data_IF_748671822636
#
_entry.id   IF_748671822636
#
_cell.length_a   1.000
_cell.length_b   1.000
_cell.length_c   1.000
_cell.angle_alpha   90.00
_cell.angle_beta   90.00
_cell.angle_gamma   90.00
#
_symmetry.space_group_name_H-M   'P 1'
#
loop_
_entity.id
_entity.type
_entity.pdbx_description
1 polymer ?
#
# COMPACT_ATOMS: atom_id res chain seq x y z
N UNK A 1 -34.29 -19.69 -27.93
CA UNK A 1 -34.70 -18.29 -28.37
C UNK A 1 -34.14 -17.34 -27.66
N UNK A 2 -34.56 -16.91 -26.17
CA UNK A 2 -33.77 -16.64 -25.08
C UNK A 2 -32.13 -16.18 -25.12
N UNK A 3 -31.97 -17.74 -25.34
CA UNK A 3 -30.24 -17.78 -25.71
C UNK A 3 -29.51 -16.65 -26.25
N UNK A 4 -29.90 -16.38 -27.55
CA UNK A 4 -29.80 -15.63 -28.40
C UNK A 4 -29.50 -14.49 -28.49
N UNK A 5 -30.73 -13.75 -27.81
CA UNK A 5 -31.66 -12.63 -27.34
C UNK A 5 -30.13 -11.87 -26.29
N UNK A 6 -29.61 -12.93 -25.48
CA UNK A 6 -29.25 -12.48 -24.34
C UNK A 6 -27.68 -12.64 -24.61
N UNK A 7 -27.23 -13.26 -25.46
CA UNK A 7 -25.77 -13.56 -26.59
C UNK A 7 -25.54 -12.05 -27.31
N UNK A 8 -26.86 -11.82 -27.96
CA UNK A 8 -26.62 -10.20 -28.66
C UNK A 8 -26.45 -8.90 -27.49
N UNK A 9 -27.42 -9.00 -26.67
CA UNK A 9 -27.39 -8.01 -25.35
C UNK A 9 -25.83 -7.90 -24.29
N UNK A 10 -25.66 -9.19 -24.53
CA UNK A 10 -24.08 -9.25 -23.93
C UNK A 10 -23.14 -8.60 -24.75
N UNK A 11 -23.27 -9.09 -26.01
CA UNK A 11 -22.02 -8.60 -26.94
C UNK A 11 -22.66 -7.30 -27.60
N UNK A 12 -23.86 -6.70 -27.58
CA UNK A 12 -24.14 -5.30 -27.39
C UNK A 12 -23.63 -4.14 -26.56
N UNK A 13 -23.60 -4.95 -24.66
CA UNK A 13 -23.44 -4.16 -24.16
C UNK A 13 -22.17 -3.66 -23.84
N UNK A 14 -21.65 -2.57 -23.18
CA UNK A 14 -20.31 -1.86 -23.04
C UNK A 14 -19.92 -2.35 -21.34
N UNK A 15 -18.95 -2.97 -21.12
CA UNK A 15 -18.74 -3.38 -19.65
C UNK A 15 -17.14 -3.12 -19.89
N UNK A 16 -16.69 -2.27 -18.67
CA UNK A 16 -15.28 -1.66 -18.66
C UNK A 16 -14.96 -2.47 -17.22
N UNK A 17 -14.40 -3.12 -16.80
CA UNK A 17 -13.62 -3.34 -15.69
C UNK A 17 -11.96 -4.07 -16.07
N UNK A 18 -11.23 -3.92 -14.77
CA UNK A 18 -9.93 -4.66 -14.61
C UNK A 18 -9.59 -5.77 -15.46
N UNK A 19 -10.69 -6.77 -15.70
CA UNK A 19 -10.11 -7.88 -16.60
C UNK A 19 -10.53 -7.83 -18.14
N UNK A 20 -11.68 -7.17 -18.36
CA UNK A 20 -11.91 -6.64 -19.97
C UNK A 20 -12.65 -5.39 -20.21
N UNK A 21 -12.10 -4.84 -21.14
CA UNK A 21 -12.22 -3.88 -21.89
C UNK A 21 -13.04 -4.19 -23.32
N UNK A 22 -14.46 -4.11 -22.59
CA UNK A 22 -15.46 -3.99 -23.87
C UNK A 22 -16.48 -2.94 -24.26
N UNK A 23 -15.96 -2.51 -25.38
CA UNK A 23 -16.19 -1.09 -25.70
C UNK A 23 -16.38 -0.89 -27.74
N UNK A 24 -17.28 -0.25 -28.35
CA UNK A 24 -17.11 -0.30 -29.31
C UNK A 24 -15.99 -0.39 -30.61
N UNK A 25 -15.01 0.01 -29.40
CA UNK A 25 -13.43 0.05 -30.69
C UNK A 25 -13.10 -1.41 -30.54
N UNK A 26 -13.03 -2.03 -29.44
CA UNK A 26 -12.44 -3.54 -29.45
C UNK A 26 -13.18 -4.65 -29.44
N UNK A 27 -14.71 -4.14 -29.82
CA UNK A 27 -15.87 -5.09 -30.40
C UNK A 27 -15.47 -4.56 -31.99
N UNK A 28 -15.58 -3.87 -32.84
CA UNK A 28 -14.98 -3.42 -33.93
C UNK A 28 -13.85 -4.06 -34.56
N UNK A 29 -13.01 -4.54 -33.71
CA UNK A 29 -11.59 -4.89 -33.79
C UNK A 29 -11.19 -6.74 -34.23
N UNK A 30 -12.54 -7.00 -32.74
CA UNK A 30 -13.01 -8.41 -32.79
C UNK A 30 -13.65 -8.32 -33.94
N UNK A 31 -14.55 -7.73 -34.44
CA UNK A 31 -15.05 -8.14 -35.66
C UNK A 31 -14.66 -8.40 -36.88
N UNK A 32 -13.50 -7.47 -37.26
CA UNK A 32 -13.15 -7.02 -38.05
C UNK A 32 -11.79 -8.41 -38.31
N UNK A 33 -11.36 -8.65 -36.81
CA UNK A 33 -10.62 -10.14 -36.89
C UNK A 33 -11.03 -11.58 -37.45
N UNK A 34 -12.29 -11.62 -36.23
CA UNK A 34 -13.68 -12.46 -37.24
C UNK A 34 -13.76 -12.52 -38.79
N UNK A 35 -14.18 -11.67 -39.03
CA UNK A 35 -14.13 -11.33 -40.76
C UNK A 35 -13.22 -12.14 -41.40
N UNK A 36 -11.70 -11.60 -41.07
CA UNK A 36 -10.72 -11.71 -41.79
C UNK A 36 -10.47 -13.16 -41.38
N UNK A 37 -10.94 -13.90 -39.98
CA UNK A 37 -9.94 -15.35 -39.87
C UNK A 37 -11.59 -16.36 -40.87
N UNK A 38 -12.43 -15.72 -40.50
CA UNK A 38 -13.55 -16.85 -41.32
C UNK A 38 -13.34 -16.66 -42.57
N UNK A 39 -12.89 -15.63 -43.23
CA UNK A 39 -12.73 -15.62 -44.88
C UNK A 39 -11.06 -16.72 -45.11
N UNK A 40 -10.12 -16.31 -44.37
CA UNK A 40 -8.55 -17.36 -44.22
C UNK A 40 -9.10 -18.49 -43.93
N UNK A 41 -9.97 -19.07 -43.29
CA UNK A 41 -10.23 -20.34 -42.95
C UNK A 41 -11.36 -21.20 -43.67
N UNK A 42 -12.13 -20.08 -44.34
CA UNK A 42 -12.89 -20.68 -45.34
C UNK A 42 -12.02 -21.28 -47.12
N UNK A 43 -11.13 -20.01 -47.13
CA UNK A 43 -10.02 -20.13 -48.19
C UNK A 43 -9.63 -21.71 -48.08
N UNK A 44 -8.46 -21.73 -46.42
CA UNK A 44 -8.23 -23.30 -46.51
C UNK A 44 -9.43 -24.40 -46.55
N UNK A 45 -10.04 -24.56 -45.83
CA UNK A 45 -11.69 -25.36 -45.79
C UNK A 45 -11.76 -26.00 -47.50
N UNK A 46 -11.72 -24.91 -48.33
CA UNK A 46 -11.57 -25.08 -49.75
C UNK A 46 -10.32 -26.04 -50.20
N UNK A 47 -9.52 -25.91 -50.20
CA UNK A 47 -8.51 -26.33 -50.40
C UNK A 47 -8.27 -27.90 -49.29
N UNK A 48 -8.87 -28.16 -48.41
CA UNK A 48 -8.81 -29.15 -47.68
C UNK A 48 -10.08 -29.23 -46.77
N UNK A 49 -10.73 -30.00 -46.70
CA UNK A 49 -11.78 -29.91 -45.90
C UNK A 49 -11.35 -30.63 -44.83
N UNK A 50 -11.02 -31.01 -44.26
CA UNK A 50 -10.24 -31.67 -42.93
C UNK A 50 -9.14 -31.22 -42.58
N UNK A 51 -9.25 -29.32 -42.71
CA UNK A 51 -8.40 -28.72 -42.09
C UNK A 51 -8.70 -28.13 -40.72
N UNK A 52 -7.88 -28.58 -39.90
CA UNK A 52 -8.19 -27.62 -38.16
C UNK A 52 -7.75 -26.50 -38.24
N UNK A 53 -8.30 -25.75 -37.50
CA UNK A 53 -8.08 -24.11 -37.17
C UNK A 53 -8.43 -24.42 -35.64
N UNK A 54 -6.96 -23.18 -35.03
CA UNK A 54 -6.88 -22.89 -33.80
C UNK A 54 -6.98 -21.26 -33.84
N UNK A 55 -7.62 -20.37 -33.21
CA UNK A 55 -7.48 -19.14 -32.64
C UNK A 55 -6.00 -19.20 -32.45
N UNK A 56 -5.41 -18.11 -32.97
CA UNK A 56 -3.93 -17.80 -32.51
C UNK A 56 -4.05 -17.03 -31.01
N UNK A 57 -2.96 -17.55 -30.33
CA UNK A 57 -2.95 -16.29 -29.17
C UNK A 57 -2.44 -15.33 -29.64
N UNK A 58 -1.96 -14.43 -30.39
CA UNK A 58 -2.00 -13.49 -30.79
C UNK A 58 -2.68 -12.69 -31.04
N UNK A 59 -3.91 -13.22 -31.01
CA UNK A 59 -5.23 -12.18 -31.15
C UNK A 59 -5.55 -11.18 -29.87
N UNK A 60 -5.85 -12.35 -28.95
CA UNK A 60 -5.48 -11.73 -27.37
C UNK A 60 -4.67 -11.10 -27.22
N UNK A 61 -3.13 -10.81 -27.60
CA UNK A 61 -2.34 -9.70 -27.11
C UNK A 61 -2.73 -8.53 -28.13
N UNK A 62 -3.43 -8.66 -29.06
CA UNK A 62 -3.57 -7.48 -30.51
C UNK A 62 -4.52 -6.80 -29.67
N UNK A 63 -5.96 -7.06 -28.59
CA UNK A 63 -6.88 -5.90 -28.33
C UNK A 63 -6.55 -6.02 -27.23
N UNK A 64 -5.86 -6.48 -26.50
CA UNK A 64 -5.35 -5.59 -25.46
C UNK A 64 -4.08 -4.54 -25.22
N UNK A 65 -3.64 -4.27 -26.55
CA UNK A 65 -2.52 -2.89 -26.96
C UNK A 65 -2.62 -1.96 -26.54
N UNK A 66 -4.10 -1.40 -25.94
CA UNK A 66 -4.61 0.09 -25.75
C UNK A 66 -3.53 0.14 -24.19
N UNK A 67 -4.06 -0.96 -23.31
CA UNK A 67 -3.35 -0.71 -22.15
C UNK A 67 -1.63 -1.04 -21.81
N UNK A 68 -1.06 0.02 -22.03
CA UNK A 68 0.68 -0.12 -21.60
C UNK A 68 0.86 -0.92 -20.50
N UNK A 69 0.23 -1.40 -19.16
CA UNK A 69 0.44 -2.26 -18.39
C UNK A 69 -0.42 -3.21 -18.06
N UNK A 70 -0.53 -3.81 -18.82
CA UNK A 70 -1.06 -5.83 -18.50
C UNK A 70 -0.39 -5.86 -17.66
N UNK A 71 -1.17 -7.36 -16.79
CA UNK A 71 -0.25 -8.67 -15.83
C UNK A 71 -1.73 -9.32 -15.65
N UNK A 72 -0.99 -10.61 -15.94
CA UNK A 72 -2.23 -11.62 -16.29
C UNK A 72 -3.34 -10.94 -16.65
N UNK A 73 -3.58 -10.56 -17.45
CA UNK A 73 -5.11 -10.11 -18.06
C UNK A 73 -5.39 -8.84 -17.75
N UNK A 74 -5.24 -8.36 -16.23
CA UNK A 74 -5.28 -7.44 -15.82
C UNK A 74 -4.60 -6.04 -16.20
N UNK A 75 -5.53 -5.08 -16.62
CA UNK A 75 -4.69 -3.59 -16.62
C UNK A 75 -4.78 -2.94 -15.16
N UNK A 76 -3.64 -2.86 -15.26
CA UNK A 76 -3.37 -2.01 -13.92
C UNK A 76 -3.96 -0.96 -13.85
N UNK A 77 -3.44 0.20 -14.57
CA UNK A 77 -4.43 1.34 -14.09
C UNK A 77 -6.39 1.37 -13.97
N UNK A 78 -6.88 0.53 -14.37
CA UNK A 78 -8.07 -0.15 -14.24
C UNK A 78 -8.70 -0.20 -13.31
N UNK A 79 -7.75 -1.57 -12.58
CA UNK A 79 -7.60 -1.81 -11.31
C UNK A 79 -7.19 -0.90 -10.29
N UNK A 80 -6.42 0.11 -10.40
CA UNK A 80 -6.07 1.42 -9.16
C UNK A 80 -7.69 2.06 -9.47
N UNK A 81 -8.13 1.90 -10.58
CA UNK A 81 -9.65 2.81 -10.51
C UNK A 81 -10.82 1.96 -9.71
N UNK A 82 -10.55 0.45 -9.86
CA UNK A 82 -12.05 0.09 -9.40
C UNK A 82 -11.19 -1.49 -8.34
N UNK A 83 -10.42 -0.92 -7.23
CA UNK A 83 -9.76 -1.57 -6.39
C UNK A 83 -10.36 -3.06 -6.09
N UNK A 84 -11.79 -2.27 -5.29
CA UNK A 84 -12.49 -3.30 -4.89
C UNK A 84 -13.41 -4.66 -5.61
N UNK A 85 -12.47 -4.37 -6.95
CA UNK A 85 -13.14 -5.48 -8.23
C UNK A 85 -12.34 -7.13 -7.43
N UNK A 86 -13.12 -7.97 -7.63
CA UNK A 86 -12.28 -9.37 -7.15
C UNK A 86 -12.40 -9.79 -8.83
N UNK A 87 -10.73 -10.28 -8.49
CA UNK A 87 -9.83 -10.75 -9.71
C UNK A 87 -10.03 -12.11 -9.82
N UNK A 88 -10.46 -12.61 -11.08
CA UNK A 88 -10.48 -14.21 -11.04
C UNK A 88 -9.06 -15.00 -10.41
N UNK A 89 -8.19 -14.11 -11.31
CA UNK A 89 -6.63 -14.96 -11.16
C UNK A 89 -5.53 -13.88 -10.06
N UNK A 90 -6.47 -13.26 -9.00
CA UNK A 90 -6.00 -12.73 -7.89
C UNK A 90 -4.22 -12.94 -7.39
N UNK A 91 -3.96 -14.41 -7.48
CA UNK A 91 -2.38 -14.87 -7.19
C UNK A 91 -1.69 -14.62 -8.09
N UNK A 92 -1.91 -14.60 -9.18
CA UNK A 92 -1.13 -14.91 -10.36
C UNK A 92 -1.34 -12.85 -10.82
N UNK A 93 -2.15 -12.09 -11.03
CA UNK A 93 -2.02 -10.98 -11.21
C UNK A 93 -0.69 -10.38 -9.65
N UNK A 94 -1.00 -10.61 -8.22
CA UNK A 94 -0.22 -10.39 -7.46
C UNK A 94 1.45 -10.67 -7.57
N UNK A 95 1.82 -12.29 -8.35
CA UNK A 95 3.33 -12.24 -8.47
C UNK A 95 3.75 -11.36 -9.42
N UNK A 96 2.53 -11.56 -10.65
CA UNK A 96 3.12 -11.13 -11.60
C UNK A 96 3.52 -9.29 -11.48
N UNK A 97 2.30 -8.66 -10.60
CA UNK A 97 2.96 -7.41 -9.78
C UNK A 97 4.55 -7.76 -9.56
N UNK A 98 5.02 -8.08 -8.49
CA UNK A 98 6.31 -8.34 -8.26
C UNK A 98 7.04 -8.88 -9.36
N UNK A 99 6.58 -9.48 -9.97
CA UNK A 99 7.96 -10.38 -11.52
C UNK A 99 8.18 -8.84 -12.11
N UNK A 100 7.21 -7.97 -12.18
CA UNK A 100 7.47 -6.35 -13.02
C UNK A 100 8.32 -5.41 -11.80
N UNK A 101 8.17 -5.78 -11.00
CA UNK A 101 8.68 -4.22 -10.25
C UNK A 101 9.92 -4.44 -9.54
N UNK A 102 10.04 -5.79 -8.89
CA UNK A 102 11.79 -6.34 -8.85
C UNK A 102 12.74 -6.30 -10.16
N UNK A 103 12.17 -6.61 -11.03
CA UNK A 103 13.80 -5.94 -12.79
C UNK A 103 13.74 -4.48 -12.65
N UNK A 104 12.76 -3.78 -12.36
CA UNK A 104 12.28 -2.03 -12.19
C UNK A 104 13.35 -1.65 -11.15
N UNK A 105 13.60 -2.41 -9.64
CA UNK A 105 14.25 -1.93 -8.85
C UNK A 105 15.91 -2.16 -9.58
N UNK A 106 16.07 -3.02 -10.25
CA UNK A 106 17.74 -3.35 -10.52
C UNK A 106 17.81 -2.36 -11.62
N UNK A 107 16.57 -1.96 -12.77
CA UNK A 107 17.39 -1.27 -13.51
C UNK A 107 17.99 -0.04 -13.45
N UNK A 108 18.80 0.66 -14.35
CA UNK A 108 19.77 1.88 -13.93
C UNK A 108 19.03 3.39 -14.47
N UNK A 109 18.00 2.97 -15.48
CA UNK A 109 17.25 3.57 -16.16
C UNK A 109 16.15 4.34 -15.37
N UNK A 110 16.56 5.80 -14.68
CA UNK A 110 15.96 6.76 -13.77
C UNK A 110 14.27 7.47 -14.01
N UNK A 111 14.52 7.87 -15.08
CA UNK A 111 13.29 8.78 -15.58
C UNK A 111 12.05 8.23 -15.81
N UNK A 112 11.98 7.13 -16.95
CA UNK A 112 11.02 6.71 -17.02
C UNK A 112 10.38 5.61 -16.57
N UNK A 113 11.09 5.05 -15.64
CA UNK A 113 10.68 4.33 -14.36
C UNK A 113 10.04 4.64 -13.06
N UNK A 114 9.78 5.87 -13.30
CA UNK A 114 9.13 6.42 -11.94
C UNK A 114 7.65 6.26 -12.01
N UNK A 115 7.20 6.49 -12.96
CA UNK A 115 5.36 6.87 -13.50
C UNK A 115 5.15 5.34 -13.04
N UNK A 116 5.54 4.30 -13.93
CA UNK A 116 5.42 2.61 -13.70
C UNK A 116 5.35 2.00 -12.42
N UNK A 117 7.07 2.39 -11.72
CA UNK A 117 6.81 2.36 -10.72
C UNK A 117 6.05 2.36 -9.72
N UNK A 118 5.95 3.87 -9.68
CA UNK A 118 4.77 4.47 -8.58
C UNK A 118 3.55 3.73 -8.81
N UNK A 119 3.05 3.27 -10.04
CA UNK A 119 1.62 2.83 -11.05
C UNK A 119 1.64 1.46 -10.12
N UNK A 120 2.88 0.63 -10.26
CA UNK A 120 3.12 -0.88 -9.75
C UNK A 120 2.61 -0.73 -8.32
N UNK A 121 3.22 0.07 -7.75
CA UNK A 121 3.32 0.35 -6.05
C UNK A 121 2.14 0.29 -5.58
N UNK A 122 1.20 1.75 -6.14
CA UNK A 122 0.08 1.67 -6.20
C UNK A 122 -1.13 0.39 -5.85
N UNK A 123 -0.76 0.17 -6.89
CA UNK A 123 -1.32 -1.32 -7.11
C UNK A 123 -1.48 -2.51 -6.21
N UNK A 124 0.36 -2.56 -5.79
CA UNK A 124 0.01 -3.68 -4.70
C UNK A 124 -0.37 -3.18 -3.75
N UNK A 125 -0.12 -2.00 -3.24
CA UNK A 125 -0.81 -1.76 -1.98
C UNK A 125 -2.77 -1.74 -1.87
N UNK A 126 -2.95 -1.08 -2.99
CA UNK A 126 -4.57 -1.15 -3.16
C UNK A 126 -4.82 -2.61 -2.87
N UNK A 127 -4.07 -3.25 -4.13
CA UNK A 127 -4.30 -4.94 -3.48
C UNK A 127 -3.86 -5.93 -2.53
N UNK A 128 -3.23 -5.27 -1.39
CA UNK A 128 -2.99 -6.04 -0.04
C UNK A 128 -4.11 -5.09 0.74
N UNK A 129 -4.54 -4.05 0.86
CA UNK A 129 -5.87 -3.52 1.73
C UNK A 129 -6.55 -4.22 1.05
N UNK A 130 -7.55 -4.34 -0.04
CA UNK A 130 -8.78 -5.12 -0.42
C UNK A 130 -8.76 -6.43 -0.10
N UNK A 131 -7.41 -7.62 -0.52
CA UNK A 131 -7.30 -8.56 -0.07
C UNK A 131 -6.52 -9.03 1.11
N UNK A 132 -7.24 -8.70 2.22
CA UNK A 132 -6.26 -9.11 3.43
C UNK A 132 -5.37 -10.90 2.82
N UNK A 133 -6.49 -11.49 2.73
CA UNK A 133 -6.03 -13.37 2.90
C UNK A 133 -4.88 -13.53 1.98
N UNK A 134 -4.49 -12.66 0.61
CA UNK A 134 -3.37 -13.27 0.32
C UNK A 134 -2.05 -12.16 0.55
N UNK A 135 -2.60 -11.41 1.52
CA UNK A 135 -1.15 -10.81 2.50
C UNK A 135 -0.84 -11.39 2.97
N UNK A 136 -1.55 -12.53 3.56
CA UNK A 136 -1.39 -13.88 4.61
C UNK A 136 -0.12 -15.26 4.11
N UNK A 137 -0.17 -14.74 2.56
CA UNK A 137 0.47 -16.00 2.10
C UNK A 137 2.14 -14.95 1.72
N UNK A 138 2.04 -13.74 1.51
CA UNK A 138 3.78 -13.07 0.98
C UNK A 138 4.38 -14.13 1.56
N UNK A 139 4.63 -14.17 2.96
CA UNK A 139 5.89 -14.86 3.64
C UNK A 139 6.20 -15.97 3.26
N UNK A 140 5.24 -16.98 2.42
CA UNK A 140 5.33 -18.07 2.22
C UNK A 140 6.33 -17.96 0.92
N UNK A 141 5.88 -17.12 -0.24
CA UNK A 141 6.33 -16.55 -1.21
C UNK A 141 8.13 -15.57 -1.25
N UNK A 142 8.34 -15.92 0.35
CA UNK A 142 9.86 -14.89 0.32
C UNK A 142 9.98 -13.51 -0.28
N UNK A 143 8.74 -12.52 -0.45
CA UNK A 143 8.55 -11.40 -1.35
C UNK A 143 9.25 -10.55 -0.11
N UNK A 144 9.13 -10.74 1.50
CA UNK A 144 9.15 -9.63 2.43
C UNK A 144 10.88 -9.81 2.32
N UNK A 145 11.52 -10.53 2.11
CA UNK A 145 12.98 -11.13 2.22
C UNK A 145 13.77 -10.37 1.14
N UNK A 146 13.22 -10.33 0.34
CA UNK A 146 13.26 -9.78 -1.11
C UNK A 146 13.31 -8.44 -1.13
N UNK A 147 12.04 -7.91 -0.28
CA UNK A 147 12.17 -6.29 -0.21
C UNK A 147 12.67 -5.58 0.87
N UNK A 148 13.15 -6.43 2.13
CA UNK A 148 13.85 -5.91 2.53
C UNK A 148 15.43 -5.85 2.48
N UNK A 149 15.79 -6.78 1.62
CA UNK A 149 17.35 -6.93 0.67
C UNK A 149 16.87 -5.33 -0.32
N UNK A 150 16.33 -5.32 -0.88
CA UNK A 150 16.06 -3.48 -2.13
C UNK A 150 16.14 -3.06 -1.11
N UNK A 151 15.16 -3.02 -0.21
CA UNK A 151 15.88 -1.23 1.10
C UNK A 151 17.20 -1.46 1.23
N UNK A 152 17.95 -1.97 1.63
CA UNK A 152 19.39 -2.64 2.12
C UNK A 152 20.09 -2.31 1.23
N UNK A 153 20.05 -2.52 -0.16
CA UNK A 153 20.80 -2.43 -1.42
C UNK A 153 20.26 -0.90 -1.97
N UNK A 154 19.32 -0.04 -1.44
CA UNK A 154 19.04 1.06 -2.24
C UNK A 154 20.18 2.34 -1.95
N UNK A 155 20.20 2.73 -3.30
CA UNK A 155 21.08 4.12 -3.11
C UNK A 155 20.36 4.93 -2.33
N UNK A 156 20.85 6.42 -1.42
CA UNK A 156 20.34 7.43 -0.82
C UNK A 156 19.49 8.19 -2.18
N UNK A 157 18.53 8.80 -2.10
CA UNK A 157 17.10 9.09 -2.83
C UNK A 157 16.47 8.30 -3.67
N UNK A 158 16.45 6.93 -3.53
CA UNK A 158 16.36 6.21 -5.10
C UNK A 158 14.24 6.35 -4.62
N UNK A 159 13.61 6.33 -5.41
CA UNK A 159 12.02 5.83 -5.24
C UNK A 159 11.65 4.35 -5.33
N UNK A 160 12.89 3.49 -4.96
CA UNK A 160 12.83 1.86 -5.06
C UNK A 160 12.88 2.39 -3.45
N UNK A 161 13.41 2.88 -2.75
CA UNK A 161 13.51 3.37 -1.02
C UNK A 161 11.60 3.64 -0.45
N UNK A 162 11.53 4.45 -0.87
CA UNK A 162 9.47 5.11 -0.98
C UNK A 162 8.71 3.82 -1.37
N UNK A 163 8.95 3.34 -2.57
CA UNK A 163 8.31 2.34 -3.21
C UNK A 163 8.31 0.87 -2.03
N UNK A 164 9.11 0.22 -1.82
CA UNK A 164 9.46 -0.50 -1.01
C UNK A 164 9.01 -0.34 0.36
N UNK A 165 9.03 0.88 1.04
CA UNK A 165 8.91 1.11 2.74
C UNK A 165 7.00 1.28 2.55
N UNK A 166 6.51 1.80 1.53
CA UNK A 166 5.14 1.69 0.98
C UNK A 166 4.34 0.55 1.01
N UNK A 167 5.16 -0.83 0.13
CA UNK A 167 4.31 -1.94 0.22
C UNK A 167 4.42 -2.64 1.92
N UNK A 168 5.80 -2.42 1.96
CA UNK A 168 6.30 -3.20 3.68
C UNK A 168 5.30 -2.57 4.80
N UNK A 169 4.86 -1.40 4.30
CA UNK A 169 4.18 -0.63 5.85
C UNK A 169 2.73 -1.28 5.31
N UNK A 170 2.15 -1.05 4.33
CA UNK A 170 1.28 -2.48 3.80
C UNK A 170 1.10 -3.43 4.28
N UNK A 171 2.19 -4.32 4.09
CA UNK A 171 1.97 -5.85 4.76
C UNK A 171 2.45 -5.57 6.67
N UNK A 172 2.92 -4.27 7.00
CA UNK A 172 2.98 -4.50 8.30
C UNK A 172 1.83 -4.53 9.33
N UNK A 173 0.56 -4.55 8.37
CA UNK A 173 -1.04 -4.48 9.36
C UNK A 173 -1.05 -5.60 9.66
N UNK A 174 -0.53 -6.90 9.03
CA UNK A 174 -1.11 -8.29 8.56
C UNK A 174 -0.15 -8.90 9.75
N UNK A 175 -0.19 -9.57 10.76
CA UNK A 175 0.51 -10.43 11.69
C UNK A 175 1.65 -11.60 11.12
N UNK A 176 1.25 -12.51 10.09
CA UNK A 176 1.96 -12.98 9.54
C UNK A 176 3.14 -12.67 9.29
N UNK A 177 3.04 -11.52 8.09
CA UNK A 177 3.86 -10.44 7.87
C UNK A 177 4.80 -10.19 8.34
N UNK A 178 4.61 -9.63 9.82
CA UNK A 178 5.35 -9.29 10.92
C UNK A 178 6.13 -10.35 11.34
N UNK A 179 5.97 -11.64 11.74
CA UNK A 179 6.64 -12.96 12.12
C UNK A 179 7.68 -12.84 10.74
N UNK A 180 7.67 -12.77 9.81
CA UNK A 180 8.26 -12.95 8.37
C UNK A 180 9.67 -11.62 8.60
N UNK A 181 8.99 -10.19 8.56
CA UNK A 181 10.03 -9.22 8.82
C UNK A 181 10.73 -9.78 9.82
N UNK A 182 10.18 -10.11 11.25
CA UNK A 182 11.44 -10.45 12.02
C UNK A 182 12.89 -11.69 12.11
N UNK A 183 12.11 -12.58 10.73
CA UNK A 183 13.22 -13.75 10.55
C UNK A 183 14.71 -12.64 9.56
N UNK A 184 14.20 -11.82 9.27
CA UNK A 184 15.01 -10.65 8.71
C UNK A 184 15.81 -10.03 9.89
N UNK A 185 16.68 -10.55 10.41
CA UNK A 185 17.93 -9.57 11.37
C UNK A 185 18.27 -8.61 10.84
N UNK A 186 18.04 -7.84 9.48
CA UNK A 186 18.82 -6.04 9.19
C UNK A 186 17.24 -5.72 8.97
N UNK A 187 16.19 -5.80 8.64
CA UNK A 187 15.23 -5.22 8.67
C UNK A 187 14.91 -3.59 9.41
N UNK A 188 14.91 -3.84 10.71
CA UNK A 188 15.49 -2.74 11.24
C UNK A 188 16.49 -1.45 11.14
N UNK A 189 17.39 -2.23 10.90
CA UNK A 189 18.30 -1.40 9.95
C UNK A 189 18.39 -0.98 9.04
N UNK A 190 17.85 -1.75 7.77
CA UNK A 190 16.95 -1.57 6.43
C UNK A 190 16.36 0.01 6.59
N UNK A 191 15.18 -0.02 7.70
CA UNK A 191 14.27 0.56 8.21
C UNK A 191 14.94 1.78 8.62
N UNK A 192 15.40 1.85 9.52
CA UNK A 192 16.54 3.35 10.39
C UNK A 192 17.67 3.80 9.29
N UNK A 193 18.09 3.43 8.45
CA UNK A 193 18.73 3.84 7.14
C UNK A 193 18.09 4.41 6.16
N UNK A 194 16.88 3.99 5.62
CA UNK A 194 15.73 4.81 4.84
C UNK A 194 15.62 5.97 5.67
N UNK A 195 15.46 5.89 6.94
CA UNK A 195 15.46 7.37 7.60
C UNK A 195 16.26 8.75 6.90
N UNK A 196 17.99 8.29 7.61
CA UNK A 196 18.79 8.80 7.52
C UNK A 196 19.43 9.50 5.45
N UNK A 197 18.94 8.54 4.95
CA UNK A 197 18.93 8.72 3.65
C UNK A 197 17.54 9.24 3.14
N UNK A 198 16.41 9.52 3.59
CA UNK A 198 15.18 10.43 3.09
C UNK A 198 14.28 10.88 4.04
N UNK A 199 14.30 11.84 4.30
CA UNK A 199 13.04 12.09 5.27
C UNK A 199 11.56 11.89 4.80
N UNK A 200 11.32 12.35 3.59
CA UNK A 200 10.34 12.28 3.29
C UNK A 200 9.39 10.69 3.52
N UNK A 201 9.95 9.84 3.74
CA UNK A 201 9.95 8.52 3.66
C UNK A 201 9.60 8.27 5.47
N UNK A 202 9.94 8.67 6.24
CA UNK A 202 10.15 8.68 7.79
C UNK A 202 8.78 8.51 8.19
N UNK A 203 7.76 9.03 7.83
CA UNK A 203 6.54 8.50 8.25
C UNK A 203 6.37 7.56 8.34
N UNK A 204 6.53 6.70 6.97
CA UNK A 204 5.99 5.24 6.11
C UNK A 204 6.72 4.23 6.90
N UNK A 205 8.05 4.85 7.45
CA UNK A 205 8.98 3.51 8.65
C UNK A 205 8.89 3.73 9.64
N UNK A 206 8.15 4.68 10.16
CA UNK A 206 7.85 4.87 11.95
C UNK A 206 6.51 4.27 11.73
N UNK A 207 5.39 4.29 11.01
CA UNK A 207 4.26 3.27 11.07
C UNK A 207 4.72 2.27 10.96
N UNK A 208 5.75 1.63 10.26
CA UNK A 208 6.34 0.09 9.95
C UNK A 208 6.72 0.02 11.35
N UNK A 209 7.39 0.69 12.27
CA UNK A 209 8.34 0.05 13.42
C UNK A 209 7.09 0.39 14.01
N UNK A 210 6.46 1.07 14.41
CA UNK A 210 4.95 1.17 15.48
C UNK A 210 4.31 -0.05 15.24
N UNK A 211 4.01 -0.65 14.19
CA UNK A 211 2.99 -1.42 14.05
C UNK A 211 3.67 -2.61 14.21
N UNK A 212 4.99 -2.84 13.82
CA UNK A 212 5.90 -4.20 14.36
C UNK A 212 5.88 -4.31 15.86
N UNK A 213 5.84 -3.13 16.90
CA UNK A 213 6.24 -2.95 18.25
C UNK A 213 5.37 -3.03 18.81
N UNK A 214 3.82 -2.68 18.31
CA UNK A 214 2.38 -2.71 19.13
C UNK A 214 1.76 -4.50 18.95
N UNK A 215 2.21 -4.97 17.76
CA UNK A 215 2.04 -6.33 17.56
C UNK A 215 2.55 -7.56 18.44
N UNK A 216 3.94 -7.84 18.44
CA UNK A 216 5.06 -8.53 18.76
C UNK A 216 5.88 -7.92 19.44
N UNK A 217 5.46 -7.26 21.04
CA UNK A 217 6.36 -6.49 21.95
C UNK A 217 8.02 -8.13 22.11
N UNK A 218 7.36 -9.05 22.99
CA UNK A 218 8.30 -9.61 23.43
C UNK A 218 9.57 -9.83 22.61
N UNK A 219 9.36 -10.13 21.02
CA UNK A 219 10.35 -10.73 19.91
C UNK A 219 11.01 -9.51 19.75
N UNK A 220 10.35 -8.45 19.51
CA UNK A 220 11.15 -7.00 19.28
C UNK A 220 12.61 -6.60 20.37
N UNK A 221 11.54 -6.76 21.85
CA UNK A 221 12.68 -6.49 22.81
C UNK A 221 13.65 -7.65 22.78
N UNK A 222 13.97 -8.33 22.68
CA UNK A 222 14.92 -9.62 22.58
C UNK A 222 15.82 -9.19 21.16
N UNK A 223 15.31 -8.89 20.46
CA UNK A 223 15.95 -8.55 19.37
C UNK A 223 16.78 -7.18 19.27
N UNK A 224 16.08 -6.45 19.75
CA UNK A 224 16.52 -4.93 20.14
C UNK A 224 17.73 -5.02 21.30
N UNK A 225 17.70 -5.53 21.95
CA UNK A 225 18.47 -5.78 23.45
C UNK A 225 19.91 -6.18 22.92
N UNK A 226 19.27 -7.46 21.49
CA UNK A 226 20.87 -8.19 21.14
C UNK A 226 21.95 -7.11 20.00
N UNK A 227 20.75 -6.20 19.67
CA UNK A 227 21.93 -5.63 18.45
C UNK A 227 22.34 -4.10 19.07
N UNK A 228 21.50 -3.84 20.06
CA UNK A 228 21.57 -2.29 20.46
C UNK A 228 21.48 -1.01 19.58
N UNK A 229 20.03 -1.06 19.43
CA UNK A 229 19.15 -0.15 18.49
C UNK A 229 18.59 0.71 18.92
N UNK A 230 18.43 0.75 20.50
CA UNK A 230 18.04 1.82 21.40
C UNK A 230 19.07 3.41 20.83
N UNK A 231 20.03 3.13 20.76
CA UNK A 231 20.43 4.45 20.80
C UNK A 231 20.49 5.14 19.62
N UNK A 232 20.14 4.49 18.77
CA UNK A 232 20.08 4.35 16.94
C UNK A 232 18.29 4.75 16.97
N UNK A 233 17.59 4.88 17.76
CA UNK A 233 16.53 4.90 17.43
C UNK A 233 16.20 6.66 18.55
N UNK A 234 17.20 6.62 19.77
CA UNK A 234 17.04 7.64 20.23
C UNK A 234 17.99 8.88 19.27
N UNK A 235 18.52 8.90 18.88
CA UNK A 235 19.15 9.25 17.70
C UNK A 235 18.00 10.30 16.77
N UNK A 236 17.83 9.10 15.84
CA UNK A 236 16.66 9.29 15.28
C UNK A 236 15.57 10.49 15.34
N UNK A 237 14.70 10.36 16.86
CA UNK A 237 14.33 11.48 17.65
C UNK A 237 14.82 12.65 17.83
N UNK A 238 16.24 13.09 17.79
CA UNK A 238 16.85 13.58 17.21
C UNK A 238 16.92 14.51 16.55
N UNK A 239 17.00 14.13 15.08
CA UNK A 239 17.24 14.62 13.98
C UNK A 239 15.88 15.67 13.51
N UNK A 240 16.13 16.78 13.20
CA UNK A 240 15.44 17.85 12.51
C UNK A 240 14.97 17.54 11.33
N UNK A 241 13.58 17.08 11.45
CA UNK A 241 13.06 16.78 10.27
C UNK A 241 12.58 17.52 9.82
N UNK A 242 13.08 18.89 9.00
CA UNK A 242 12.49 19.73 8.69
C UNK A 242 12.07 19.74 7.20
N UNK A 243 12.05 18.77 6.61
CA UNK A 243 12.09 18.12 5.47
C UNK A 243 10.28 17.39 5.69
N UNK A 244 10.11 16.97 6.79
CA UNK A 244 8.57 16.08 6.72
C UNK A 244 7.62 17.15 6.62
N UNK A 245 6.38 16.75 5.93
CA UNK A 245 5.02 17.46 6.16
C UNK A 245 4.71 17.43 7.44
N UNK A 246 4.61 16.05 8.67
CA UNK A 246 4.51 15.98 9.69
C UNK A 246 5.32 14.77 10.68
N UNK A 247 6.85 15.93 11.21
CA UNK A 247 7.35 15.08 11.91
C UNK A 247 7.17 14.94 13.08
N UNK A 248 6.24 15.28 13.44
CA UNK A 248 5.80 14.92 15.41
C UNK A 248 5.04 14.03 14.97
N UNK A 249 4.08 13.47 13.99
CA UNK A 249 3.89 11.94 13.81
C UNK A 249 4.44 10.63 13.90
N UNK A 250 5.71 11.09 12.84
CA UNK A 250 6.59 10.25 13.17
C UNK A 250 7.41 9.87 14.35
N UNK A 251 7.31 11.62 15.29
CA UNK A 251 8.32 10.93 16.45
C UNK A 251 6.91 10.41 17.37
N UNK A 252 5.79 10.44 17.19
CA UNK A 252 4.76 9.68 18.05
C UNK A 252 4.55 8.35 17.93
N UNK A 253 5.36 7.90 17.10
CA UNK A 253 5.12 6.54 16.35
C UNK A 253 6.17 5.50 16.71
N UNK A 254 7.68 6.10 16.93
CA UNK A 254 8.43 5.88 17.36
C UNK A 254 8.88 5.62 18.51
N UNK A 255 7.78 7.32 19.49
CA UNK A 255 7.82 6.83 20.89
C UNK A 255 6.57 5.68 21.21
N UNK A 256 5.28 5.48 20.87
CA UNK A 256 4.81 5.00 21.18
C UNK A 256 5.28 3.46 20.88
N UNK A 257 5.87 2.93 19.74
CA UNK A 257 6.59 1.56 19.95
C UNK A 257 7.53 1.19 21.00
N UNK A 258 8.35 2.45 21.68
CA UNK A 258 9.21 2.39 22.49
C UNK A 258 8.42 2.33 24.11
N UNK A 259 7.37 2.57 24.15
CA UNK A 259 6.79 3.11 25.52
C UNK A 259 6.05 1.16 24.94
N UNK A 260 5.26 0.77 23.58
CA UNK A 260 4.75 -0.93 24.14
C UNK A 260 5.98 -1.57 24.44
N UNK A 261 7.15 -1.39 24.07
CA UNK A 261 8.35 -1.85 24.70
C UNK A 261 8.71 -2.23 26.28
N UNK A 262 8.27 -0.50 26.77
CA UNK A 262 8.32 -0.47 28.37
C UNK A 262 7.11 -1.66 29.17
N UNK A 263 6.22 -1.69 28.27
CA UNK A 263 5.14 -2.32 29.02
C UNK A 263 5.51 -3.81 28.61
N UNK A 264 6.34 -4.31 27.79
CA UNK A 264 6.66 -5.33 27.92
C UNK A 264 7.07 -6.63 29.10
N UNK A 265 6.16 -7.77 29.75
CA UNK A 265 6.31 -8.21 30.88
C UNK A 265 8.05 -8.76 31.46
N UNK A 266 8.44 -9.44 29.76
CA UNK A 266 9.82 -9.82 30.42
C UNK A 266 11.11 -8.87 29.84
N UNK A 267 11.50 -8.20 29.37
CA UNK A 267 12.57 -7.24 29.10
C UNK A 267 12.40 -5.63 29.18
N UNK A 268 11.20 -5.47 29.72
CA UNK A 268 10.80 -4.03 29.88
C UNK A 268 11.09 -3.77 30.54
N UNK A 269 11.68 -4.30 31.62
CA UNK A 269 12.36 -3.70 33.10
C UNK A 269 13.76 -2.90 32.62
N UNK A 270 14.98 -3.70 32.07
CA UNK A 270 16.44 -3.74 31.06
C UNK A 270 16.18 -2.77 29.67
N UNK A 271 15.50 -2.50 29.30
CA UNK A 271 14.73 -1.05 27.88
C UNK A 271 14.64 -0.32 28.94
N UNK A 272 13.27 0.11 29.90
CA UNK A 272 13.27 1.31 30.56
C UNK A 272 14.80 1.70 31.12
N UNK A 273 15.71 0.75 31.92
CA UNK A 273 16.44 1.22 32.62
C UNK A 273 17.68 2.36 31.49
N UNK A 274 17.98 1.21 30.55
CA UNK A 274 18.49 1.50 28.98
C UNK A 274 17.74 3.11 28.52
N UNK A 275 16.86 3.07 28.55
CA UNK A 275 15.98 4.42 28.26
C UNK A 275 16.14 5.42 29.43
N UNK A 276 16.57 5.28 30.34
CA UNK A 276 16.75 6.49 31.34
C UNK A 276 17.62 6.83 31.57
N UNK A 277 18.84 6.21 30.50
CA UNK A 277 20.28 6.66 31.01
C UNK A 277 20.24 7.61 29.89
N UNK A 278 19.26 7.73 29.05
CA UNK A 278 18.87 9.18 27.87
C UNK A 278 18.73 10.39 28.29
N UNK A 279 18.95 11.12 28.23
CA UNK A 279 17.92 12.22 28.85
C UNK A 279 17.02 12.93 27.91
N UNK A 280 16.77 12.88 26.59
CA UNK A 280 15.79 12.86 25.64
C UNK A 280 14.65 11.89 26.10
N UNK A 281 14.90 10.76 26.25
CA UNK A 281 13.21 9.89 26.48
C UNK A 281 13.01 10.83 27.70
N UNK A 282 13.34 10.82 28.57
CA UNK A 282 12.41 11.47 30.26
C UNK A 282 11.30 12.70 29.29
N UNK A 283 11.69 13.57 28.36
CA UNK A 283 10.58 14.48 27.59
C UNK A 283 9.88 13.69 26.99
N UNK A 284 10.01 12.68 25.96
CA UNK A 284 8.59 11.71 25.64
C UNK A 284 8.08 10.51 26.44
N UNK A 285 8.50 10.25 27.31
CA UNK A 285 8.27 9.07 28.10
C UNK A 285 6.67 9.09 28.74
N UNK A 286 6.51 10.54 28.93
CA UNK A 286 4.81 10.90 29.36
C UNK A 286 4.02 11.27 28.58
N UNK A 287 4.61 11.58 27.58
CA UNK A 287 3.52 12.37 26.28
C UNK A 287 2.66 11.60 25.45
N UNK A 288 1.44 11.98 25.75
CA UNK A 288 0.22 11.15 24.84
C UNK A 288 0.05 11.97 23.73
N UNK A 289 -0.79 11.22 22.65
CA UNK A 289 -0.60 11.70 21.67
C UNK A 289 -1.66 13.14 21.39
N UNK A 290 -2.39 13.63 22.60
CA UNK A 290 -2.95 14.51 22.41
C UNK A 290 -2.34 16.23 21.88
N UNK A 291 -1.26 15.88 21.91
CA UNK A 291 -0.37 17.40 21.49
C UNK A 291 -0.03 17.41 20.44
N UNK A 292 -0.41 16.76 19.66
CA UNK A 292 0.23 16.10 18.49
C UNK A 292 -0.82 16.84 17.02
N UNK A 293 -1.78 17.65 17.29
CA UNK A 293 -2.97 17.86 16.76
C UNK A 293 -2.05 18.92 16.48
N UNK A 294 -2.27 19.69 15.28
CA UNK A 294 -1.73 21.20 14.56
C UNK A 294 -2.54 21.80 15.38
N UNK A 295 -1.85 22.48 16.33
CA UNK A 295 -2.69 24.15 16.61
C UNK A 295 -2.91 25.14 15.93
N UNK A 296 -2.70 24.72 14.04
CA UNK A 296 -3.16 25.57 12.72
C UNK A 296 -4.26 25.27 13.01
N UNK A 297 -4.87 23.65 13.09
CA UNK A 297 -6.86 23.56 13.18
C UNK A 297 -7.84 24.08 14.01
N UNK A 298 -7.01 24.25 15.15
CA UNK A 298 -8.17 24.69 16.51
C UNK A 298 -8.39 26.11 16.38
N UNK A 299 -7.13 26.99 15.84
CA UNK A 299 -7.88 28.72 15.77
C UNK A 299 -8.73 28.79 14.73
N UNK A 300 -8.37 28.18 13.32
CA UNK A 300 -9.12 28.23 12.13
C UNK A 300 -11.08 27.88 12.61
N UNK A 301 -10.88 26.95 13.68
CA UNK A 301 -12.45 26.67 13.72
C UNK A 301 -13.17 27.30 14.96
N UNK A 302 -12.35 27.89 16.03
CA UNK A 302 -12.55 29.04 17.05
C UNK A 302 -12.86 30.67 16.47
N UNK A 303 -12.67 30.62 15.14
CA UNK A 303 -12.29 32.10 14.78
C UNK A 303 -13.92 32.18 13.92
N UNK A 304 -14.57 31.10 13.26
CA UNK A 304 -15.52 30.96 12.69
C UNK A 304 -16.71 30.49 13.32
N UNK A 305 -16.65 30.18 14.97
CA UNK A 305 -17.72 30.06 15.57
C UNK A 305 -18.22 30.92 16.71
N UNK A 306 -17.29 32.33 16.44
CA UNK A 306 -18.01 33.26 17.56
C UNK A 306 -18.84 34.25 16.69
N UNK A 307 -18.92 34.15 15.14
CA UNK A 307 -20.09 35.00 14.46
C UNK A 307 -21.59 34.83 14.05
N UNK A 308 -21.41 33.50 15.05
CA UNK A 308 -23.17 32.71 14.77
C UNK A 308 -23.92 32.79 16.56
N UNK A 309 -23.45 33.46 17.38
CA UNK A 309 -23.75 33.20 18.76
C UNK A 309 -24.32 34.39 19.03
N UNK A 310 -24.14 35.36 18.80
CA UNK A 310 -24.56 36.90 19.41
C UNK A 310 -26.14 37.41 19.03
N UNK A 311 -26.92 36.46 18.59
CA UNK A 311 -28.22 37.34 17.90
C UNK A 311 -30.09 35.93 19.02
N UNK A 312 -29.59 35.09 19.22
CA UNK A 312 -30.58 34.19 20.21
C UNK A 312 -30.53 33.66 21.71
N UNK A 313 -30.38 34.96 22.69
CA UNK A 313 -30.92 34.96 24.01
C UNK A 313 -31.20 35.92 24.60
N UNK A 314 -32.40 36.51 24.23
CA UNK A 314 -33.44 37.09 25.27
C UNK A 314 -34.73 37.09 24.54
N UNK A 315 -35.30 37.17 25.85
CA UNK A 315 -37.41 37.12 25.81
C UNK A 315 -37.66 35.92 26.63
N UNK A 316 -37.96 35.50 28.00
CA UNK A 316 -39.25 35.62 28.84
C UNK A 316 -40.48 34.37 28.18
N UNK A 317 -40.83 33.71 29.01
CA UNK A 317 -40.79 33.06 30.19
C UNK A 317 -41.45 31.84 30.56
N UNK A 318 -42.13 31.48 32.04
CA UNK A 318 -42.32 30.15 32.51
C UNK A 318 -43.52 29.75 32.77
N UNK A 319 -43.73 28.27 32.51
CA UNK A 319 -44.47 27.39 33.79
C UNK A 319 -45.86 28.01 33.59
N UNK A 320 -46.64 26.39 33.28
CA UNK A 320 -48.30 26.37 33.77
C UNK A 320 -47.80 24.69 33.72
N UNK A 321 -47.89 24.41 35.29
CA UNK A 321 -47.58 23.35 35.83
C UNK A 321 -49.20 22.99 36.57
N UNK A 322 -50.40 22.19 36.17
CA UNK A 322 -51.66 21.78 37.05
C UNK A 322 -51.34 20.37 37.80
N UNK A 323 -52.11 20.60 38.65
CA UNK A 323 -52.38 19.09 39.48
C UNK A 323 -51.24 19.17 41.38
N UNK A 324 -52.22 19.59 41.87
CA UNK A 324 -53.24 19.55 42.99
C UNK A 324 -53.97 20.46 43.84
#
# INVERSE_FOLDING_TARGET
MDDIQSMILLYESQQENPELLWNTETRDTVSTYISNLKNKVFEKQQEDPNSTYDISKDFVDNINQEDSLMIANVSVHRFIAQPSWVLRHSREFLCGLFDKIYPTYTTKKLIDISEDMETLTTAICLFLQYNPVQCDQLPSLGHISKMIGFLDKSSTGSSVAKSTLRILNSCSNTRSCILDIYKNERWLFAVLESFEKRPDCAMLGASIINNCFSQEVSLVSTYILQNDFIPKLVRVLNYPLQEIERPLEAKAFIVNGLQALEKDLTHGKRITQLLNDFPEWKQYRFQKHDLFIDQSDTQHLLMQNTAGLKTQILFHTPVCRQSK
#
